data_IF_047141517330
#
_entry.id   IF_047141517330
#
_cell.length_a   1.000
_cell.length_b   1.000
_cell.length_c   1.000
_cell.angle_alpha   90.00
_cell.angle_beta   90.00
_cell.angle_gamma   90.00
#
_symmetry.space_group_name_H-M   'P 1'
#
loop_
_entity.id
_entity.type
_entity.pdbx_description
1 polymer ?
#
# COMPACT_ATOMS: atom_id res chain seq x y z
N UNK A 1 -23.41 6.09 31.42
CA UNK A 1 -24.30 6.14 29.73
C UNK A 1 -23.42 6.35 28.94
N UNK A 2 -23.73 5.88 27.32
CA UNK A 2 -22.94 6.23 26.32
C UNK A 2 -23.61 6.94 25.26
N UNK A 3 -22.83 8.10 24.76
CA UNK A 3 -23.54 8.13 23.56
C UNK A 3 -24.15 8.26 22.57
N UNK A 4 -25.16 8.91 21.98
CA UNK A 4 -26.32 8.35 20.88
C UNK A 4 -25.50 8.55 20.13
N UNK A 5 -24.66 9.12 18.98
CA UNK A 5 -23.98 9.36 18.33
C UNK A 5 -23.59 8.01 17.32
N UNK A 6 -23.41 8.57 16.08
CA UNK A 6 -23.14 7.56 15.15
C UNK A 6 -21.73 6.62 15.85
N UNK A 7 -21.55 5.08 15.98
CA UNK A 7 -20.54 4.68 16.48
C UNK A 7 -19.20 4.41 14.72
N UNK A 8 -19.21 4.82 14.10
CA UNK A 8 -18.35 4.81 13.08
C UNK A 8 -16.87 4.40 13.17
N UNK A 9 -16.41 3.64 13.06
CA UNK A 9 -14.74 2.89 13.16
C UNK A 9 -13.94 4.06 12.44
N UNK A 10 -12.67 4.36 12.85
CA UNK A 10 -11.76 5.05 12.24
C UNK A 10 -10.78 4.26 11.05
N UNK A 11 -11.54 4.21 9.75
CA UNK A 11 -10.82 3.31 9.06
C UNK A 11 -10.10 4.26 7.97
N UNK A 12 -9.12 3.57 7.92
CA UNK A 12 -8.40 4.42 6.27
C UNK A 12 -8.91 4.16 5.13
N UNK A 13 -9.88 3.41 4.88
CA UNK A 13 -11.07 3.02 3.53
C UNK A 13 -11.88 4.13 3.31
N UNK A 14 -12.59 4.87 5.00
CA UNK A 14 -13.20 6.17 4.69
C UNK A 14 -12.80 7.05 4.38
N UNK A 15 -11.43 7.15 4.36
CA UNK A 15 -10.59 8.77 4.13
C UNK A 15 -11.33 8.36 2.46
N UNK A 16 -10.30 7.15 1.62
CA UNK A 16 -10.44 6.96 0.34
C UNK A 16 -12.47 6.99 0.07
N UNK A 17 -13.12 6.79 0.55
CA UNK A 17 -14.52 7.31 0.08
C UNK A 17 -14.79 8.22 0.45
N UNK A 18 -14.01 8.99 1.28
CA UNK A 18 -14.48 10.75 1.22
C UNK A 18 -14.00 11.22 0.16
N UNK A 19 -12.59 11.13 -0.11
CA UNK A 19 -12.13 11.61 -1.28
C UNK A 19 -12.96 11.29 -2.57
N UNK A 20 -13.42 10.13 -2.90
CA UNK A 20 -14.05 9.65 -4.11
C UNK A 20 -15.27 10.52 -3.95
N UNK A 21 -15.91 10.42 -2.99
CA UNK A 21 -17.36 11.47 -2.62
C UNK A 21 -17.47 12.35 -3.04
N UNK A 22 -16.94 13.30 -2.35
CA UNK A 22 -16.84 14.78 -2.21
C UNK A 22 -15.76 15.31 -3.01
N UNK A 23 -14.70 14.56 -3.89
CA UNK A 23 -13.33 15.38 -4.76
C UNK A 23 -13.59 14.43 -5.77
N UNK A 24 -14.05 13.67 -6.28
CA UNK A 24 -13.52 12.59 -7.52
C UNK A 24 -12.95 13.03 -8.43
N UNK A 25 -12.91 14.22 -8.79
CA UNK A 25 -11.63 14.53 -10.04
C UNK A 25 -11.00 15.63 -9.75
N UNK A 26 -10.46 15.52 -8.40
CA UNK A 26 -8.99 15.98 -8.04
C UNK A 26 -7.88 15.52 -8.83
N UNK A 27 -7.13 15.67 -9.19
CA UNK A 27 -5.90 15.22 -9.89
C UNK A 27 -4.96 14.72 -8.81
N UNK A 28 -4.39 13.75 -9.63
CA UNK A 28 -3.24 12.81 -8.89
C UNK A 28 -2.24 12.47 -10.35
N UNK A 29 -1.25 12.97 -9.57
CA UNK A 29 -0.21 12.90 -11.10
C UNK A 29 1.16 12.38 -10.67
N UNK A 30 1.51 11.28 -11.14
CA UNK A 30 2.45 10.25 -10.43
C UNK A 30 3.45 10.06 -12.11
N UNK A 31 4.33 10.07 -11.88
CA UNK A 31 5.85 9.50 -12.51
C UNK A 31 6.24 8.24 -11.96
N UNK A 32 6.23 7.19 -13.12
CA UNK A 32 6.42 6.34 -12.87
C UNK A 32 7.84 5.46 -13.57
N UNK A 33 8.13 4.06 -12.71
CA UNK A 33 9.19 3.41 -13.14
C UNK A 33 9.30 3.36 -14.51
N UNK A 34 8.37 3.46 -15.19
CA UNK A 34 8.35 3.40 -16.90
C UNK A 34 8.77 4.60 -17.54
N UNK A 35 9.28 5.36 -16.96
CA UNK A 35 9.24 7.14 -17.51
C UNK A 35 8.05 7.74 -17.62
N UNK A 36 6.79 6.95 -17.87
CA UNK A 36 5.38 7.21 -17.85
C UNK A 36 4.72 8.75 -16.66
N UNK A 37 4.65 9.79 -17.79
CA UNK A 37 3.72 10.56 -15.98
C UNK A 37 2.47 10.11 -16.58
N UNK A 38 1.62 9.43 -15.18
CA UNK A 38 0.27 9.05 -14.92
C UNK A 38 0.00 10.12 -14.37
N UNK A 39 -1.89 10.89 -15.29
CA UNK A 39 -2.56 11.59 -14.44
C UNK A 39 -3.90 11.00 -14.54
N UNK A 40 -4.52 10.54 -12.89
CA UNK A 40 -5.58 10.37 -12.51
C UNK A 40 -6.48 10.96 -11.93
N UNK A 41 -7.27 10.34 -10.72
CA UNK A 41 -8.10 11.35 -9.83
C UNK A 41 -8.80 10.46 -9.03
N UNK A 42 -9.35 10.71 -7.69
CA UNK A 42 -9.50 9.97 -6.85
C UNK A 42 -10.57 8.96 -6.58
N UNK A 43 -11.58 9.20 -8.42
CA UNK A 43 -12.23 8.30 -8.65
C UNK A 43 -11.81 6.88 -8.77
N UNK A 44 -10.92 7.29 -10.15
CA UNK A 44 -10.08 5.99 -10.63
C UNK A 44 -9.06 5.26 -9.62
N UNK A 45 -8.46 6.37 -8.77
CA UNK A 45 -7.99 5.69 -7.44
C UNK A 45 -8.68 4.83 -6.64
N UNK A 46 -10.15 5.12 -6.19
CA UNK A 46 -11.17 4.41 -5.52
C UNK A 46 -11.22 2.89 -6.50
N UNK A 47 -11.46 2.78 -7.43
CA UNK A 47 -11.57 2.15 -8.81
C UNK A 47 -10.78 1.02 -8.29
N UNK A 48 -9.81 1.23 -8.57
CA UNK A 48 -8.48 0.76 -9.02
C UNK A 48 -7.84 0.03 -7.76
N UNK A 49 -7.94 0.88 -6.55
CA UNK A 49 -7.78 0.24 -5.30
C UNK A 49 -8.78 -0.97 -5.06
N UNK A 50 -9.51 -0.99 -4.52
CA UNK A 50 -11.08 -1.68 -4.72
C UNK A 50 -10.73 -2.69 -5.79
N UNK A 51 -10.49 -2.62 -7.03
CA UNK A 51 -9.81 -4.04 -8.13
C UNK A 51 -8.88 -4.70 -7.45
N UNK A 52 -7.65 -4.20 -6.71
CA UNK A 52 -6.37 -4.68 -5.89
C UNK A 52 -7.31 -5.50 -4.61
N UNK A 53 -8.02 -4.92 -3.82
CA UNK A 53 -8.49 -5.45 -2.86
C UNK A 53 -9.20 -6.95 -3.10
N UNK A 54 -9.76 -7.00 -4.56
CA UNK A 54 -10.48 -8.06 -5.05
C UNK A 54 -9.40 -9.07 -5.15
N UNK A 55 -8.34 -8.45 -5.79
CA UNK A 55 -7.41 -9.17 -6.43
C UNK A 55 -6.45 -9.91 -5.04
N UNK A 56 -6.25 -9.19 -4.11
CA UNK A 56 -5.70 -9.79 -3.05
C UNK A 56 -6.66 -10.62 -2.26
N UNK A 57 -8.23 -10.44 -2.06
CA UNK A 57 -8.55 -11.83 -1.63
C UNK A 57 -8.62 -12.86 -2.32
N UNK A 58 -8.87 -13.01 -3.97
CA UNK A 58 -8.85 -13.92 -4.96
C UNK A 58 -7.07 -14.75 -4.96
N UNK A 59 -6.49 -14.12 -4.51
CA UNK A 59 -4.44 -14.69 -4.06
C UNK A 59 -4.72 -15.40 -2.74
N UNK A 60 -5.81 -15.23 -1.75
CA UNK A 60 -6.38 -15.54 -0.43
C UNK A 60 -5.18 -15.08 0.45
N UNK A 61 -5.23 -13.75 0.31
CA UNK A 61 -4.35 -12.73 1.43
C UNK A 61 -6.17 -12.61 2.38
N UNK A 62 -5.41 -12.35 4.00
CA UNK A 62 -6.33 -12.45 4.90
C UNK A 62 -6.45 -11.60 5.71
N UNK A 63 -7.03 -10.77 6.54
CA UNK A 63 -7.07 -9.86 7.77
C UNK A 63 -6.08 -10.72 8.39
N UNK A 64 -4.99 -9.40 8.78
CA UNK A 64 -3.98 -9.64 9.76
C UNK A 64 -2.35 -9.97 8.35
N UNK A 65 -2.83 -10.98 7.10
CA UNK A 65 -1.09 -10.95 6.40
C UNK A 65 -0.67 -9.86 6.19
N UNK A 66 0.80 -10.34 6.31
CA UNK A 66 1.66 -9.33 5.45
C UNK A 66 2.42 -8.95 4.28
N UNK A 67 1.48 -7.74 3.50
CA UNK A 67 1.77 -7.87 1.84
C UNK A 67 2.84 -6.68 1.87
N UNK A 68 3.60 -7.31 1.03
CA UNK A 68 4.99 -6.33 1.39
C UNK A 68 5.19 -5.08 -0.05
N UNK A 69 5.68 -4.03 0.21
CA UNK A 69 5.95 -3.02 -0.71
C UNK A 69 7.22 -2.91 -1.00
N UNK A 70 8.28 -3.08 -1.65
CA UNK A 70 9.38 -2.64 -2.65
C UNK A 70 9.05 -1.68 -3.44
N UNK A 71 8.79 -0.16 -3.43
CA UNK A 71 8.19 0.52 -4.30
C UNK A 71 8.05 2.28 -3.90
N UNK A 72 8.25 3.28 -5.21
CA UNK A 72 8.74 4.47 -5.30
C UNK A 72 7.11 4.64 -4.88
N UNK A 73 7.32 6.41 -4.50
CA UNK A 73 5.68 6.56 -4.22
C UNK A 73 5.17 6.92 -5.88
N UNK A 74 4.22 5.69 -6.74
CA UNK A 74 3.76 6.16 -7.62
C UNK A 74 2.00 5.55 -7.33
N UNK A 75 1.44 6.32 -8.52
CA UNK A 75 -0.45 6.01 -8.09
C UNK A 75 -0.48 4.42 -7.63
N UNK A 76 0.59 3.29 -8.07
CA UNK A 76 0.11 1.92 -8.04
C UNK A 76 0.74 1.35 -6.64
N UNK A 77 1.50 2.17 -5.88
CA UNK A 77 1.51 2.26 -4.41
C UNK A 77 0.71 3.09 -3.67
N UNK A 78 -0.06 3.82 -3.78
CA UNK A 78 -0.66 4.59 -3.27
C UNK A 78 -2.53 3.24 -3.44
N UNK A 79 -2.57 3.04 -4.64
CA UNK A 79 -3.43 1.81 -5.18
C UNK A 79 -3.62 1.18 -3.48
N UNK A 80 -2.09 0.36 -3.29
CA UNK A 80 -1.94 -0.55 -2.34
C UNK A 80 -2.32 -0.44 -0.87
N UNK A 81 -2.00 0.98 -0.64
CA UNK A 81 -2.23 1.91 1.30
C UNK A 81 -3.54 1.28 0.92
N UNK A 82 -4.44 1.77 0.30
CA UNK A 82 -6.12 1.32 0.55
C UNK A 82 -6.32 0.15 0.31
N UNK A 83 -5.84 -0.50 -0.24
CA UNK A 83 -6.51 -1.99 -1.00
C UNK A 83 -6.18 -2.78 0.25
N UNK A 84 -4.45 -2.96 0.42
CA UNK A 84 -4.01 -3.79 1.69
C UNK A 84 -4.83 -3.40 2.73
N UNK A 85 -4.80 -2.73 3.49
CA UNK A 85 -5.38 -1.95 4.65
C UNK A 85 -6.95 -2.25 5.19
N UNK A 86 -7.53 -1.90 3.38
CA UNK A 86 -9.07 -1.93 3.28
C UNK A 86 -9.41 -3.37 3.65
N UNK A 87 -9.32 -4.17 3.62
CA UNK A 87 -9.62 -5.74 3.62
C UNK A 87 -8.77 -6.35 4.92
N UNK A 88 -8.19 -5.20 5.99
CA UNK A 88 -7.82 -5.91 7.12
C UNK A 88 -6.53 -6.45 7.12
N UNK A 89 -5.62 -6.84 5.78
CA UNK A 89 -4.87 -6.90 5.60
C UNK A 89 -3.08 -5.92 5.89
N UNK A 90 -2.19 -6.00 6.50
CA UNK A 90 -1.19 -5.10 6.44
C UNK A 90 -0.23 -4.68 5.57
N UNK A 91 -0.15 -3.63 5.48
CA UNK A 91 0.79 -3.00 4.57
C UNK A 91 2.25 -3.20 4.74
N UNK A 92 3.06 -3.57 4.37
CA UNK A 92 4.45 -4.01 5.04
C UNK A 92 5.59 -2.72 4.23
N UNK A 93 5.78 -1.56 4.23
CA UNK A 93 6.62 -0.87 3.44
C UNK A 93 7.88 -0.77 3.46
N UNK A 94 8.83 -1.09 2.51
CA UNK A 94 10.15 -1.72 3.07
C UNK A 94 10.84 -0.53 2.48
N UNK A 95 11.61 -0.18 2.66
CA UNK A 95 12.73 1.25 2.80
C UNK A 95 13.44 0.62 1.39
N UNK A 96 13.55 0.96 0.27
CA UNK A 96 14.28 0.65 -1.11
C UNK A 96 16.32 0.77 -0.64
N UNK A 97 16.09 1.64 0.22
CA UNK A 97 17.46 2.34 0.93
C UNK A 97 18.02 1.95 1.72
N UNK A 98 17.41 0.23 2.36
CA UNK A 98 18.20 -0.19 2.73
C UNK A 98 19.11 -1.47 2.35
N UNK A 99 20.07 -2.41 3.09
CA UNK A 99 20.72 -3.55 2.48
C UNK A 99 20.27 -4.15 2.42
N UNK A 100 20.51 -5.37 0.90
CA UNK A 100 19.87 -6.55 0.33
C UNK A 100 19.83 -6.95 1.94
N UNK A 101 20.82 -7.73 2.67
CA UNK A 101 20.74 -8.53 3.75
C UNK A 101 19.45 -7.87 4.78
N UNK A 102 19.46 -6.32 5.14
CA UNK A 102 18.50 -5.87 5.36
C UNK A 102 17.15 -6.49 5.35
N UNK A 103 16.85 -6.18 3.94
CA UNK A 103 15.76 -6.33 2.70
C UNK A 103 14.88 -7.62 3.85
N UNK A 104 15.99 -8.79 3.32
CA UNK A 104 15.81 -10.29 3.30
C UNK A 104 15.35 -10.66 5.22
N UNK A 105 16.34 -9.92 6.06
CA UNK A 105 15.58 -9.86 7.21
C UNK A 105 14.29 -9.44 7.50
N UNK A 106 14.26 -8.44 7.28
CA UNK A 106 12.57 -7.61 7.94
C UNK A 106 11.56 -8.51 6.75
N UNK A 107 11.94 -8.80 5.64
CA UNK A 107 10.85 -9.81 4.67
C UNK A 107 10.30 -10.90 5.10
N UNK A 108 11.09 -11.74 5.84
CA UNK A 108 11.26 -13.23 6.93
C UNK A 108 10.67 -12.78 8.09
N UNK A 109 11.23 -11.82 8.49
CA UNK A 109 10.93 -11.54 10.35
C UNK A 109 9.36 -11.23 10.07
N UNK A 110 8.78 -10.48 8.71
CA UNK A 110 7.51 -10.03 9.07
C UNK A 110 6.87 -11.41 8.37
N UNK A 111 7.13 -12.30 8.10
CA UNK A 111 6.65 -13.31 7.48
C UNK A 111 5.67 -12.50 6.04
N UNK A 112 6.40 -12.16 5.44
CA UNK A 112 5.53 -11.31 4.56
C UNK A 112 4.80 -12.22 2.90
N UNK A 113 3.97 -12.72 2.76
CA UNK A 113 2.95 -13.48 1.82
C UNK A 113 3.10 -13.34 0.49
N UNK A 114 3.24 -11.46 0.21
CA UNK A 114 3.46 -11.39 -0.97
C UNK A 114 4.09 -9.99 -1.54
N UNK A 115 4.66 -10.11 -2.09
CA UNK A 115 5.96 -9.14 -2.33
C UNK A 115 5.73 -8.36 -3.44
N UNK A 116 5.22 -6.72 -3.47
CA UNK A 116 5.29 -6.03 -4.87
C UNK A 116 6.17 -5.46 -4.74
N UNK A 117 6.75 -5.40 -5.80
CA UNK A 117 8.10 -4.42 -6.67
C UNK A 117 7.67 -3.61 -7.94
N UNK A 118 8.70 -2.14 -7.47
CA UNK A 118 8.81 -1.62 -9.05
C UNK A 118 9.92 -1.94 -9.81
N UNK A 119 9.74 -1.95 -11.01
CA UNK A 119 10.87 -2.34 -12.34
C UNK A 119 11.83 -2.68 -12.42
N UNK A 120 12.26 -1.45 -10.86
CA UNK A 120 14.02 -0.72 -10.52
C UNK A 120 14.53 -1.72 -9.86
N UNK A 121 14.00 -2.48 -8.88
CA UNK A 121 14.00 -3.74 -8.32
C UNK A 121 14.09 -5.04 -8.65
N UNK A 122 14.69 -4.93 -9.73
CA UNK A 122 13.84 -6.34 -10.72
C UNK A 122 15.07 -7.38 -10.33
N UNK A 123 16.13 -6.87 -10.43
CA UNK A 123 17.46 -7.81 -10.11
C UNK A 123 17.56 -7.89 -8.58
N UNK A 124 17.29 -7.08 -7.36
CA UNK A 124 17.49 -7.18 -6.44
C UNK A 124 16.46 -8.47 -5.75
N UNK A 125 15.30 -8.18 -6.67
CA UNK A 125 14.22 -9.34 -5.87
C UNK A 125 14.32 -10.38 -6.41
N UNK A 126 15.53 -10.50 -7.83
CA UNK A 126 15.49 -11.67 -8.02
C UNK A 126 16.74 -12.45 -7.60
N UNK A 127 17.73 -11.74 -6.95
CA UNK A 127 19.18 -12.04 -6.05
C UNK A 127 18.42 -12.59 -5.05
N UNK A 128 17.15 -12.01 -4.14
CA UNK A 128 16.53 -12.43 -2.66
C UNK A 128 15.61 -13.40 -2.85
N UNK A 129 15.09 -13.57 -3.66
CA UNK A 129 14.12 -15.16 -3.98
C UNK A 129 14.41 -15.96 -3.04
N UNK A 130 15.61 -16.97 -3.24
CA UNK A 130 15.77 -18.13 -2.92
C UNK A 130 15.63 -17.84 -1.36
N UNK A 131 15.93 -16.40 -0.97
CA UNK A 131 16.03 -16.87 0.72
C UNK A 131 14.76 -15.96 1.01
N UNK A 132 13.26 -16.11 0.53
CA UNK A 132 12.67 -15.62 0.95
C UNK A 132 11.14 -16.48 0.86
N UNK A 133 11.27 -17.39 1.88
CA UNK A 133 10.68 -18.95 2.00
C UNK A 133 8.69 -18.40 2.50
N UNK A 134 8.66 -17.42 2.56
CA UNK A 134 7.25 -16.81 2.88
C UNK A 134 6.66 -16.09 1.65
N UNK A 135 7.11 -15.39 1.23
CA UNK A 135 6.95 -14.82 0.08
C UNK A 135 6.45 -15.92 -1.39
N UNK A 136 5.01 -15.72 -0.87
CA UNK A 136 4.36 -17.08 -2.43
C UNK A 136 3.57 -16.33 -3.51
N UNK A 137 4.05 -15.22 -3.89
CA UNK A 137 3.66 -14.37 -4.81
C UNK A 137 4.48 -13.01 -4.89
N UNK A 138 4.91 -12.75 -5.99
CA UNK A 138 5.72 -11.55 -6.47
C UNK A 138 5.09 -10.85 -7.39
N UNK A 139 4.47 -9.69 -7.63
CA UNK A 139 3.98 -8.52 -8.04
C UNK A 139 4.76 -7.75 -8.88
N UNK A 140 4.96 -7.45 -10.00
CA UNK A 140 6.09 -6.53 -10.42
C UNK A 140 5.36 -5.34 -10.87
N UNK A 141 4.93 -3.78 -10.33
CA UNK A 141 4.51 -2.66 -10.37
C UNK A 141 4.16 -2.14 -11.82
N UNK A 142 3.95 -2.70 -12.86
CA UNK A 142 4.42 -2.64 -13.87
C UNK A 142 2.86 -3.46 -15.02
N UNK A 143 2.53 -3.58 -16.30
CA UNK A 143 2.05 -3.82 -17.52
C UNK A 143 2.47 -5.10 -17.78
N UNK A 144 2.29 -5.69 -18.73
CA UNK A 144 2.77 -6.78 -19.95
C UNK A 144 3.52 -6.42 -20.62
N UNK A 145 3.80 -5.69 -21.21
CA UNK A 145 4.68 -4.85 -22.09
C UNK A 145 6.00 -4.40 -21.61
N UNK A 146 5.86 -4.10 -20.08
CA UNK A 146 7.23 -3.91 -19.59
C UNK A 146 7.99 -4.70 -18.41
N UNK A 147 7.18 -6.58 -18.67
CA UNK A 147 7.33 -7.76 -18.01
C UNK A 147 9.21 -7.87 -18.21
N UNK A 148 9.82 -7.09 -19.65
CA UNK A 148 11.09 -7.85 -20.21
C UNK A 148 12.00 -7.86 -18.57
N UNK A 149 12.92 -8.40 -18.38
CA UNK A 149 13.98 -8.72 -17.68
C UNK A 149 13.56 -8.84 -16.08
N UNK A 150 12.09 -9.27 -15.68
CA UNK A 150 11.06 -9.16 -14.29
C UNK A 150 11.75 -10.76 -14.33
N UNK A 151 11.94 -10.87 -12.55
CA UNK A 151 11.72 -12.14 -12.23
C UNK A 151 10.74 -13.17 -12.95
N UNK A 152 11.35 -14.53 -13.18
CA UNK A 152 10.37 -15.56 -14.06
C UNK A 152 8.83 -15.63 -13.04
N UNK A 153 8.95 -15.80 -12.06
CA UNK A 153 7.70 -15.55 -11.22
C UNK A 153 6.95 -14.59 -11.08
N UNK A 154 7.55 -13.50 -11.58
CA UNK A 154 6.40 -12.25 -11.25
C UNK A 154 5.44 -11.83 -12.12
N UNK A 155 4.09 -11.32 -11.68
CA UNK A 155 2.99 -11.31 -12.42
C UNK A 155 2.45 -9.77 -12.69
N UNK A 156 2.40 -9.36 -13.93
CA UNK A 156 2.25 -8.11 -13.81
C UNK A 156 0.72 -7.41 -13.28
N UNK A 157 1.12 -6.39 -12.22
CA UNK A 157 0.18 -6.18 -11.42
C UNK A 157 -1.16 -5.20 -12.47
N UNK A 158 -0.67 -4.44 -13.67
CA UNK A 158 -2.27 -4.42 -14.34
C UNK A 158 -3.69 -5.48 -14.85
N UNK A 159 -2.42 -6.35 -14.98
CA UNK A 159 -3.15 -7.63 -15.89
C UNK A 159 -4.13 -8.38 -14.23
N UNK A 160 -3.40 -8.21 -13.13
CA UNK A 160 -3.93 -8.60 -12.23
C UNK A 160 -5.50 -8.19 -11.98
N UNK A 161 -4.93 -6.62 -12.14
CA UNK A 161 -6.63 -5.36 -11.32
C UNK A 161 -7.35 -5.74 -12.56
N UNK A 162 -7.10 -6.16 -13.65
CA UNK A 162 -7.70 -6.03 -14.70
C UNK A 162 -8.54 -6.94 -14.77
N UNK A 163 -8.63 -7.78 -14.34
CA UNK A 163 -9.40 -9.30 -14.13
C UNK A 163 -10.96 -9.14 -13.36
N UNK A 164 -10.62 -7.89 -12.15
CA UNK A 164 -11.59 -7.66 -11.47
C UNK A 164 -12.50 -6.27 -11.62
N UNK A 165 -13.65 -6.50 -11.59
CA UNK A 165 -14.66 -5.57 -11.78
C UNK A 165 -14.48 -4.28 -10.54
N UNK A 166 -13.97 -3.76 -9.58
CA UNK A 166 -14.05 -2.94 -8.98
C UNK A 166 -15.36 -2.75 -7.90
N UNK A 167 -16.11 -3.37 -8.40
CA UNK A 167 -17.43 -3.49 -7.57
C UNK A 167 -17.14 -4.25 -6.16
N UNK A 168 -16.69 -3.62 -5.13
CA UNK A 168 -16.69 -4.12 -3.92
C UNK A 168 -16.69 -3.21 -2.66
N UNK A 169 -16.86 -3.31 -1.23
CA UNK A 169 -17.55 -2.79 -0.34
C UNK A 169 -16.73 -2.90 0.37
N UNK A 170 -16.18 -2.01 0.98
CA UNK A 170 -15.08 -1.60 2.46
C UNK A 170 -15.47 -2.73 3.26
N UNK A 171 -14.79 -3.38 4.06
CA UNK A 171 -15.64 -4.19 5.44
C UNK A 171 -15.32 -3.21 6.37
N UNK A 172 -15.99 -3.60 7.63
CA UNK A 172 -16.26 -3.05 8.87
C UNK A 172 -15.86 -3.88 9.89
N UNK A 173 -14.44 -3.41 10.74
CA UNK A 173 -13.81 -3.97 11.63
C UNK A 173 -12.99 -3.17 12.52
N UNK A 174 -12.05 -3.53 13.70
CA UNK A 174 -11.72 -3.29 15.02
C UNK A 174 -10.97 -2.17 14.17
N UNK A 175 -11.36 -1.14 14.68
CA UNK A 175 -9.83 0.55 14.03
C UNK A 175 -8.70 0.17 14.84
N UNK A 176 -8.77 -0.48 15.98
CA UNK A 176 -7.46 -0.53 16.59
C UNK A 176 -6.53 -2.25 15.89
N UNK A 177 -6.85 -2.76 14.80
CA UNK A 177 -6.42 -3.54 13.85
C UNK A 177 -5.22 -2.89 13.32
N UNK A 178 -3.91 -3.67 13.11
CA UNK A 178 -3.04 -3.35 12.52
C UNK A 178 -3.26 -2.48 10.94
N UNK A 179 -2.86 -1.72 10.20
CA UNK A 179 -2.80 -1.35 9.05
C UNK A 179 -2.01 -1.16 8.26
N UNK A 180 -0.85 -1.17 8.77
CA UNK A 180 0.63 -0.98 8.09
C UNK A 180 1.84 -1.25 9.03
N UNK A 181 2.87 -1.74 8.41
CA UNK A 181 3.69 -2.34 9.01
C UNK A 181 5.36 -1.87 8.70
N UNK A 182 6.04 -0.69 9.16
CA UNK A 182 6.98 -0.50 8.82
C UNK A 182 8.59 -0.40 9.73
N UNK A 183 10.05 -0.85 9.00
CA UNK A 183 10.88 -0.95 10.21
C UNK A 183 11.66 -0.20 10.25
N UNK A 184 12.23 0.21 11.32
CA UNK A 184 13.45 1.33 11.40
C UNK A 184 14.72 0.68 11.65
N UNK A 185 16.00 1.09 11.02
CA UNK A 185 16.87 1.22 11.82
C UNK A 185 16.93 1.50 13.29
N UNK A 186 17.20 0.55 13.57
CA UNK A 186 17.56 0.65 15.39
C UNK A 186 18.86 0.82 15.43
N UNK A 187 19.10 1.90 16.37
CA UNK A 187 20.94 2.05 16.79
C UNK A 187 21.74 0.93 16.93
N UNK A 188 20.95 -0.14 17.39
CA UNK A 188 22.04 -1.35 17.63
C UNK A 188 21.17 -2.69 17.38
N UNK A 189 21.78 -3.21 16.73
CA UNK A 189 21.09 -4.62 15.97
C UNK A 189 20.32 -4.84 15.02
N UNK A 190 19.07 -5.74 15.13
CA UNK A 190 18.12 -5.86 13.65
C UNK A 190 17.19 -4.70 13.95
N UNK A 191 16.68 -4.38 12.42
CA UNK A 191 15.65 -3.73 11.91
C UNK A 191 14.45 -4.12 12.99
N UNK A 192 13.67 -2.88 13.55
CA UNK A 192 12.59 -3.06 14.52
C UNK A 192 11.12 -2.70 13.80
N UNK A 193 10.47 -3.71 13.84
CA UNK A 193 8.78 -3.43 13.09
C UNK A 193 8.03 -2.43 13.93
N UNK A 194 8.09 -1.71 13.48
CA UNK A 194 6.48 -0.65 13.92
C UNK A 194 5.17 -1.09 13.38
N UNK A 195 3.95 -1.85 14.39
CA UNK A 195 3.07 -1.90 13.51
C UNK A 195 1.81 -0.59 13.89
N UNK A 196 1.11 0.10 13.04
CA UNK A 196 0.10 1.11 13.06
C UNK A 196 -1.15 0.78 12.90
N UNK A 197 -2.14 1.34 13.28
CA UNK A 197 -3.49 0.38 14.05
C UNK A 197 -3.99 2.01 12.75
N UNK A 198 -5.41 1.27 12.59
CA UNK A 198 -6.06 2.27 11.45
C UNK A 198 -6.49 3.19 12.09
N UNK A 199 -6.47 3.46 13.67
CA UNK A 199 -6.82 4.12 14.73
C UNK A 199 -6.07 5.44 14.24
N UNK A 200 -4.79 4.76 14.59
CA UNK A 200 -3.81 5.92 15.10
C UNK A 200 -3.29 6.60 13.44
N UNK A 201 -3.47 5.62 12.43
CA UNK A 201 -2.95 6.51 10.66
C UNK A 201 -4.20 7.38 11.08
N UNK A 202 -5.41 7.66 10.86
CA UNK A 202 -6.17 8.24 10.56
C UNK A 202 -6.18 8.89 11.42
N UNK A 203 -6.22 9.48 12.78
CA UNK A 203 -6.28 10.40 13.95
C UNK A 203 -4.57 11.45 13.67
N UNK A 204 -3.42 10.89 12.56
CA UNK A 204 -2.63 11.23 12.51
C UNK A 204 -2.84 12.39 11.53
N UNK A 205 -3.77 11.45 10.13
CA UNK A 205 -3.65 12.48 9.31
C UNK A 205 -4.85 13.91 9.36
N UNK A 206 -5.54 13.10 10.35
CA UNK A 206 -7.12 14.48 10.86
C UNK A 206 -5.90 15.41 11.52
N UNK A 207 -4.42 15.29 12.51
CA UNK A 207 -3.97 16.15 13.26
C UNK A 207 -3.10 17.03 12.79
N UNK A 208 -2.14 16.10 11.18
CA UNK A 208 -1.14 16.48 10.53
C UNK A 208 -2.14 17.76 9.42
N UNK A 209 -3.11 17.61 9.68
CA UNK A 209 -4.06 18.41 8.43
C UNK A 209 -4.39 19.94 9.19
N UNK A 210 -4.40 19.98 10.44
CA UNK A 210 -4.51 21.00 11.10
C UNK A 210 -3.70 22.34 11.62
N UNK A 211 -4.34 23.46 11.17
CA UNK A 211 -3.26 24.95 11.45
C UNK A 211 -2.02 24.66 12.08
N UNK A 212 -1.82 24.10 13.10
CA UNK A 212 -0.69 23.96 14.04
C UNK A 212 0.26 22.83 13.38
N UNK A 213 -0.27 21.94 12.03
CA UNK A 213 0.66 21.11 12.33
C UNK A 213 0.99 21.24 10.36
N UNK A 214 0.62 20.82 9.22
CA UNK A 214 1.33 21.29 7.47
C UNK A 214 -0.11 22.72 7.28
N UNK A 215 -1.29 22.87 8.04
CA UNK A 215 -2.18 23.39 7.30
C UNK A 215 -2.72 22.84 5.75
N UNK A 216 -2.74 21.68 5.73
CA UNK A 216 -3.20 21.18 4.76
C UNK A 216 -4.95 21.05 4.19
N UNK A 217 -5.61 21.48 3.27
CA UNK A 217 -6.94 21.41 3.05
C UNK A 217 -6.79 20.85 1.29
N UNK A 218 -8.27 20.55 0.94
CA UNK A 218 -8.56 19.98 -0.20
C UNK A 218 -8.19 21.04 -1.64
N UNK A 219 -7.58 22.44 -1.19
CA UNK A 219 -7.62 23.32 -1.57
C UNK A 219 -5.81 23.39 -2.83
N UNK A 220 -5.31 22.16 -1.40
CA UNK A 220 -3.89 21.82 -1.60
C UNK A 220 -3.19 21.40 -2.34
N UNK A 221 -1.75 21.68 -2.82
CA UNK A 221 -1.07 20.27 -3.33
C UNK A 221 0.04 19.68 -3.13
N UNK A 222 0.00 18.57 -2.92
CA UNK A 222 1.56 18.17 -1.99
C UNK A 222 2.26 16.76 -3.09
N UNK A 223 3.51 17.22 -3.14
CA UNK A 223 4.67 16.76 -3.28
C UNK A 223 5.36 15.47 -2.33
N UNK A 224 5.08 13.99 -2.60
CA UNK A 224 6.07 13.33 -1.57
C UNK A 224 7.23 13.24 -2.31
N UNK A 225 8.39 13.78 -1.33
CA UNK A 225 9.14 14.04 -1.78
C UNK A 225 10.41 12.93 -1.87
N UNK A 226 10.17 11.78 -0.98
CA UNK A 226 10.94 10.74 -0.17
C UNK A 226 11.03 9.41 -1.33
#
# INVERSE_FOLDING_TARGET
>A
MQGLMQAHPLMISSMLEHARRYHPDTEIVSKTCEQTIVRSNYRTLSHRAKQMAQTLIAMGVKPGDRVATLAWNTHRHLELYFAVSGIGAVLHTVNPRLFPEQIEYILNHAESGVLFFDITFASLVEDLTPALPHVRRFIAMTDADHMAGMPAQAEPYEDLIAQQDGNYDWPVFDENAASSLCYTSGTTGNPKGVLYSHRSTYLHSLLVCQVDGLQLSSADSTLLAV
#
